data_IF_651112271877
#
_entry.id   IF_651112271877
#
_cell.length_a   1.000
_cell.length_b   1.000
_cell.length_c   1.000
_cell.angle_alpha   90.00
_cell.angle_beta   90.00
_cell.angle_gamma   90.00
#
_symmetry.space_group_name_H-M   'P 1'
#
loop_
_entity.id
_entity.type
_entity.pdbx_description
1 polymer ?
#
# COMPACT_ATOMS: atom_id res chain seq x y z
N UNK A 1 23.89 3.97 26.15
CA UNK A 1 21.85 4.02 25.77
C UNK A 1 21.64 2.88 24.65
N UNK A 2 21.37 1.83 25.03
CA UNK A 2 20.82 1.11 23.86
C UNK A 2 19.45 2.04 23.66
N UNK A 3 19.28 2.04 22.30
CA UNK A 3 18.14 3.32 21.95
C UNK A 3 16.75 1.83 22.17
N UNK A 4 15.76 2.47 22.34
CA UNK A 4 15.10 1.05 22.84
C UNK A 4 14.37 0.72 21.64
N UNK A 5 13.84 -0.36 21.53
CA UNK A 5 13.09 -1.39 20.58
C UNK A 5 12.20 -0.64 19.63
N UNK A 6 12.35 -0.29 18.40
CA UNK A 6 11.87 0.53 17.41
C UNK A 6 10.11 -0.70 17.82
N UNK A 7 9.40 0.33 17.89
CA UNK A 7 7.63 0.04 18.02
C UNK A 7 6.78 0.12 17.06
N UNK A 8 6.35 -0.99 16.25
CA UNK A 8 5.57 -0.88 15.07
C UNK A 8 4.17 -1.38 15.63
N UNK A 9 2.86 -0.38 15.06
CA UNK A 9 2.20 -0.14 15.76
C UNK A 9 1.13 -0.01 14.09
N UNK A 10 -0.12 -0.66 14.13
CA UNK A 10 -1.04 -1.39 13.17
C UNK A 10 -2.15 -0.30 13.63
N UNK A 11 -2.84 0.45 12.48
CA UNK A 11 -4.16 0.76 12.11
C UNK A 11 -4.63 -0.20 10.96
N UNK A 12 -6.33 -0.60 11.48
CA UNK A 12 -7.20 -1.47 10.36
C UNK A 12 -7.83 -0.35 9.98
N UNK A 13 -8.65 -1.00 9.20
CA UNK A 13 -9.57 -0.12 8.25
C UNK A 13 -10.42 0.78 9.22
N UNK A 14 -10.35 1.68 8.47
CA UNK A 14 -11.05 3.13 9.16
C UNK A 14 -11.81 3.92 8.45
N UNK A 15 -13.00 4.60 9.06
CA UNK A 15 -13.12 6.20 8.65
C UNK A 15 -12.27 6.82 8.52
N UNK A 16 -12.61 7.76 7.51
CA UNK A 16 -11.22 8.93 7.27
C UNK A 16 -11.94 10.08 6.70
N UNK A 17 -13.32 9.95 7.06
CA UNK A 17 -13.91 11.24 6.54
C UNK A 17 -13.53 12.40 7.49
N UNK A 18 -13.22 13.98 6.39
CA UNK A 18 -13.01 14.83 6.94
C UNK A 18 -11.58 14.97 7.21
N UNK A 19 -10.64 14.08 6.64
CA UNK A 19 -9.12 14.10 6.70
C UNK A 19 -8.63 15.10 5.72
N UNK A 20 -7.75 16.18 6.72
CA UNK A 20 -7.56 17.00 5.57
C UNK A 20 -5.94 16.62 5.03
N UNK A 21 -5.54 16.27 3.86
CA UNK A 21 -4.15 16.30 3.11
C UNK A 21 -3.35 18.03 3.36
N UNK A 22 -2.06 17.40 3.68
CA UNK A 22 -0.91 18.43 3.79
C UNK A 22 -1.36 19.32 5.33
N UNK A 23 -2.30 19.07 5.73
CA UNK A 23 -2.62 20.26 7.05
C UNK A 23 -1.75 18.98 8.63
N UNK A 24 -0.80 19.59 8.98
CA UNK A 24 -0.18 19.31 10.27
C UNK A 24 -1.05 18.63 11.21
N UNK A 25 -0.67 17.74 11.84
CA UNK A 25 -1.59 16.91 13.03
C UNK A 25 -2.44 17.08 13.58
N UNK A 26 -1.90 18.17 14.42
CA UNK A 26 -2.42 19.17 15.97
C UNK A 26 -3.86 19.64 14.63
N UNK A 27 -4.04 19.89 13.36
CA UNK A 27 -4.73 20.57 12.42
C UNK A 27 -6.06 19.42 12.17
N UNK A 28 -5.68 18.25 12.08
CA UNK A 28 -6.26 17.31 11.74
C UNK A 28 -7.91 17.31 12.54
N UNK A 29 -9.28 16.92 12.41
CA UNK A 29 -10.07 16.41 12.75
C UNK A 29 -9.94 15.82 13.90
N UNK A 30 -10.37 15.59 15.69
CA UNK A 30 -10.18 14.48 16.19
C UNK A 30 -10.56 13.45 16.11
N UNK A 31 -11.65 12.96 14.81
CA UNK A 31 -12.08 11.64 14.13
C UNK A 31 -10.97 11.16 13.91
N UNK A 32 -9.85 11.54 13.41
CA UNK A 32 -9.10 11.11 12.56
C UNK A 32 -8.14 10.58 12.73
N UNK A 33 -7.71 9.05 13.48
CA UNK A 33 -6.62 8.06 14.21
C UNK A 33 -5.30 9.06 14.07
N UNK A 34 -4.46 9.04 15.36
CA UNK A 34 -3.42 9.71 15.48
C UNK A 34 -2.19 8.69 14.60
N UNK A 35 -2.70 7.21 14.33
CA UNK A 35 -1.43 6.66 13.96
C UNK A 35 -1.95 7.17 11.88
N UNK A 36 -2.65 7.10 11.54
CA UNK A 36 -3.06 7.75 10.33
C UNK A 36 -2.48 8.86 10.14
N UNK A 37 -2.67 9.66 10.63
CA UNK A 37 -2.00 11.51 10.83
C UNK A 37 -0.22 10.92 10.87
N UNK A 38 0.38 10.19 11.78
CA UNK A 38 1.51 10.04 12.15
C UNK A 38 2.08 9.62 10.71
N UNK A 39 1.41 8.43 10.07
CA UNK A 39 1.65 7.84 8.37
C UNK A 39 1.47 8.79 7.17
N UNK A 40 0.52 9.39 7.34
CA UNK A 40 0.52 10.91 6.32
C UNK A 40 1.68 12.04 6.72
N UNK A 41 2.32 12.07 7.74
CA UNK A 41 3.53 13.09 8.19
C UNK A 41 4.44 12.83 7.79
N UNK A 42 4.71 11.23 7.64
CA UNK A 42 6.02 10.96 7.39
C UNK A 42 5.40 10.61 5.68
N UNK A 43 4.76 10.39 4.90
CA UNK A 43 4.28 10.44 3.54
C UNK A 43 4.55 11.54 3.15
N UNK A 44 3.83 12.72 3.79
CA UNK A 44 4.47 14.04 3.19
C UNK A 44 5.68 14.45 2.70
N UNK A 45 6.52 13.93 4.31
CA UNK A 45 8.16 14.16 4.19
C UNK A 45 8.73 13.45 3.10
N UNK A 46 8.02 12.38 2.61
CA UNK A 46 8.80 11.56 2.10
C UNK A 46 8.45 11.65 0.30
N UNK A 47 6.92 11.97 0.19
CA UNK A 47 6.64 11.63 -1.22
C UNK A 47 6.44 13.18 -1.52
N UNK A 48 6.27 13.79 -1.11
CA UNK A 48 5.57 15.44 -1.01
C UNK A 48 6.82 16.59 -1.45
N UNK A 49 7.48 16.33 0.12
CA UNK A 49 8.81 17.33 0.20
C UNK A 49 9.90 16.81 -0.92
N UNK A 50 10.14 15.60 -0.52
CA UNK A 50 11.24 15.11 -1.16
C UNK A 50 11.09 14.93 -2.64
N UNK A 51 10.52 13.90 -2.92
CA UNK A 51 9.98 13.57 -3.97
C UNK A 51 9.13 14.36 -5.16
N UNK A 52 8.41 15.44 -4.23
CA UNK A 52 7.76 15.96 -5.07
C UNK A 52 6.65 16.03 -6.05
N UNK A 53 5.93 14.68 -5.31
CA UNK A 53 4.51 14.06 -5.66
C UNK A 53 3.51 15.05 -5.02
N UNK A 54 2.45 15.95 -5.91
CA UNK A 54 1.79 16.82 -5.41
C UNK A 54 0.48 16.33 -4.04
N UNK A 55 0.52 17.14 -3.38
CA UNK A 55 -0.11 16.73 -1.85
C UNK A 55 -1.78 16.21 -2.10
N UNK A 56 -2.53 16.59 -2.88
CA UNK A 56 -3.48 16.60 -3.33
C UNK A 56 -3.48 14.51 -4.19
N UNK A 57 -2.42 14.32 -4.41
CA UNK A 57 -2.67 12.59 -5.06
C UNK A 57 -2.01 11.88 -3.85
N UNK A 58 -1.30 12.52 -2.81
CA UNK A 58 -0.91 11.77 -1.14
C UNK A 58 -2.05 10.88 -0.93
N UNK A 59 -3.37 11.45 -1.01
CA UNK A 59 -4.33 11.00 -0.13
C UNK A 59 -5.77 10.21 -1.30
N UNK A 60 -5.34 8.72 -1.40
CA UNK A 60 -6.56 7.89 -2.12
C UNK A 60 -7.88 7.68 -1.81
N UNK A 61 -8.30 6.72 -2.63
CA UNK A 61 -9.81 5.97 -1.79
C UNK A 61 -9.33 4.89 -1.10
N UNK A 62 -8.26 4.30 -1.43
CA UNK A 62 -7.57 2.95 -0.94
C UNK A 62 -7.13 3.22 0.43
N UNK A 63 -6.56 4.49 0.99
CA UNK A 63 -6.03 4.87 2.63
C UNK A 63 -7.73 4.54 3.40
N UNK A 64 -8.73 4.43 3.41
CA UNK A 64 -9.39 4.26 4.64
C UNK A 64 -10.21 2.79 4.43
N UNK A 65 -9.61 2.10 3.66
CA UNK A 65 -10.24 0.40 3.37
C UNK A 65 -8.89 -0.16 3.80
N UNK A 66 -7.63 0.36 3.72
CA UNK A 66 -6.22 -0.09 3.65
C UNK A 66 -5.76 -0.13 5.32
N UNK A 67 -5.11 -1.19 5.65
CA UNK A 67 -4.02 -1.33 6.77
C UNK A 67 -3.09 -0.55 6.87
N UNK A 68 -2.32 0.42 7.88
CA UNK A 68 -1.38 0.81 7.86
C UNK A 68 -0.25 0.84 9.27
N UNK A 69 0.87 0.33 8.88
CA UNK A 69 1.90 0.47 9.77
C UNK A 69 2.52 1.69 9.93
N UNK A 70 2.84 1.94 11.72
CA UNK A 70 3.64 2.70 11.82
C UNK A 70 4.92 2.68 12.68
N UNK A 71 6.14 2.26 12.23
CA UNK A 71 7.27 2.51 13.09
C UNK A 71 7.71 3.54 13.48
N UNK A 72 7.82 3.55 14.85
CA UNK A 72 8.53 4.64 15.99
C UNK A 72 9.54 4.06 16.58
N UNK A 73 10.29 5.55 16.93
CA UNK A 73 11.83 4.91 17.92
C UNK A 73 11.43 6.49 19.13
N UNK A 74 12.01 5.78 19.98
CA UNK A 74 12.25 6.68 21.26
C UNK A 74 13.44 7.53 20.89
N UNK A 75 12.79 9.15 21.05
CA UNK A 75 13.65 10.24 21.61
C UNK A 75 13.48 11.10 22.20
N UNK A 76 14.18 11.22 22.71
CA UNK A 76 14.18 11.75 24.31
C UNK A 76 12.73 12.18 25.18
N UNK A 77 12.58 10.93 25.26
CA UNK A 77 11.34 10.27 26.25
C UNK A 77 10.07 10.07 24.87
N UNK A 78 9.81 10.59 23.92
CA UNK A 78 9.03 10.50 23.08
C UNK A 78 8.84 9.71 22.08
N UNK A 79 7.57 9.27 21.52
CA UNK A 79 8.00 7.89 20.02
C UNK A 79 7.45 9.19 19.26
N UNK A 80 8.46 9.23 18.27
CA UNK A 80 8.98 9.56 17.02
C UNK A 80 8.26 8.98 15.74
N UNK A 81 6.95 9.09 14.89
CA UNK A 81 7.12 8.21 14.26
C UNK A 81 8.03 8.42 12.94
N UNK A 82 8.51 7.40 12.54
CA UNK A 82 9.91 7.36 11.19
C UNK A 82 9.68 7.04 9.90
N UNK A 83 8.66 6.02 10.20
CA UNK A 83 8.24 5.03 8.66
C UNK A 83 6.95 4.60 8.82
N UNK A 84 6.65 4.52 7.87
CA UNK A 84 5.10 3.65 7.36
C UNK A 84 5.23 2.91 6.18
N UNK A 85 3.88 1.97 6.12
CA UNK A 85 3.74 0.81 5.07
C UNK A 85 2.02 0.89 5.03
N UNK A 86 1.23 0.96 3.74
CA UNK A 86 -0.13 0.62 3.57
C UNK A 86 0.24 -0.52 2.72
N UNK A 87 -1.10 -1.69 3.47
CA UNK A 87 -1.68 -2.97 2.52
C UNK A 87 -2.75 -2.66 2.38
N UNK A 88 -3.81 -2.39 1.19
CA UNK A 88 -4.28 -2.18 0.00
C UNK A 88 -5.25 -3.71 -0.25
N UNK A 89 -6.35 -4.30 0.74
CA UNK A 89 -6.73 -5.10 0.25
C UNK A 89 -7.73 -5.00 -1.25
N UNK A 90 -8.11 -6.34 -1.27
CA UNK A 90 -8.96 -6.44 -2.88
C UNK A 90 -10.27 -6.31 -2.94
N UNK A 91 -10.87 -5.51 -4.02
CA UNK A 91 -10.48 -5.84 -4.94
C UNK A 91 -9.40 -4.66 -5.69
N UNK A 92 -8.75 -4.46 -6.64
CA UNK A 92 -7.90 -3.37 -6.65
C UNK A 92 -8.17 -2.50 -8.81
N UNK A 93 -7.68 -1.91 -9.20
CA UNK A 93 -8.06 -0.90 -10.15
C UNK A 93 -7.39 -2.02 -11.45
N UNK A 94 -7.57 -1.73 -12.44
CA UNK A 94 -6.33 -2.92 -13.73
C UNK A 94 -5.03 -2.77 -13.73
N UNK A 95 -4.25 -3.58 -13.47
CA UNK A 95 -2.77 -3.69 -13.77
C UNK A 95 -2.55 -2.19 -14.23
N UNK A 96 -1.30 -1.63 -13.96
CA UNK A 96 -0.95 -0.12 -15.05
C UNK A 96 -0.58 -1.02 -16.90
N UNK A 97 -1.09 0.15 -17.61
CA UNK A 97 -0.56 -0.19 -19.00
C UNK A 97 1.02 -0.61 -18.90
N UNK A 98 1.57 -0.96 -19.87
CA UNK A 98 3.23 -1.20 -19.93
C UNK A 98 3.59 -0.06 -20.78
N UNK A 99 4.67 0.64 -20.57
CA UNK A 99 5.27 2.00 -20.74
C UNK A 99 4.10 3.08 -20.70
N UNK A 100 2.99 2.75 -19.93
CA UNK A 100 1.90 3.79 -19.82
C UNK A 100 2.66 4.78 -18.83
N UNK A 101 1.73 6.21 -18.48
CA UNK A 101 1.80 7.11 -17.48
C UNK A 101 0.91 7.93 -16.75
N UNK A 102 0.99 7.65 -15.90
CA UNK A 102 -0.09 8.15 -14.64
C UNK A 102 0.20 9.15 -13.98
N UNK A 103 -1.08 10.10 -14.35
CA UNK A 103 -1.35 11.02 -13.11
C UNK A 103 -2.22 11.15 -12.27
N UNK A 104 -2.18 11.43 -10.89
CA UNK A 104 -3.12 11.35 -10.10
C UNK A 104 -4.50 10.02 -10.22
N UNK A 105 -3.05 8.83 -10.95
CA UNK A 105 -4.19 7.22 -10.94
C UNK A 105 -4.59 7.15 -12.76
N UNK A 106 -4.70 8.45 -12.93
CA UNK A 106 -5.39 8.39 -14.43
C UNK A 106 -4.52 7.85 -15.68
N UNK A 107 -4.51 7.56 -16.26
CA UNK A 107 -3.10 7.04 -17.73
C UNK A 107 -3.76 8.42 -18.61
N UNK A 108 -2.55 9.13 -18.87
CA UNK A 108 -2.14 10.24 -19.62
C UNK A 108 -3.01 9.96 -21.23
N UNK A 109 -3.45 10.70 -21.88
CA UNK A 109 -3.79 10.40 -23.07
C UNK A 109 -5.35 9.63 -23.15
N UNK A 110 -5.96 8.81 -21.73
CA UNK A 110 -7.15 8.24 -21.85
C UNK A 110 -8.14 8.99 -22.42
N UNK A 111 -9.21 8.37 -23.13
CA UNK A 111 -10.51 9.63 -23.66
C UNK A 111 -11.35 8.75 -23.10
N UNK A 112 -11.44 7.41 -22.76
CA UNK A 112 -12.40 7.23 -22.27
C UNK A 112 -12.69 6.46 -21.26
N UNK A 113 -13.66 5.88 -20.37
CA UNK A 113 -14.01 5.04 -18.69
C UNK A 113 -12.70 4.00 -18.87
N UNK A 114 -12.51 4.05 -17.83
CA UNK A 114 -11.45 2.59 -17.40
C UNK A 114 -12.07 1.60 -17.75
N UNK A 115 -11.42 0.78 -18.86
CA UNK A 115 -11.76 -0.97 -19.06
C UNK A 115 -12.67 -1.66 -18.32
N UNK A 116 -13.34 -1.76 -18.53
CA UNK A 116 -14.65 -2.69 -17.87
C UNK A 116 -14.25 -4.15 -17.90
N UNK A 117 -13.24 -4.92 -17.48
CA UNK A 117 -12.97 -6.25 -16.82
C UNK A 117 -11.81 -6.33 -16.37
N UNK A 118 -11.54 -6.70 -15.44
CA UNK A 118 -10.88 -7.11 -14.05
C UNK A 118 -9.18 -6.50 -14.81
N UNK A 119 -8.27 -7.69 -13.96
CA UNK A 119 -6.85 -7.31 -14.24
C UNK A 119 -6.60 -8.49 -15.75
N UNK A 120 -5.54 -7.74 -16.15
CA UNK A 120 -4.85 -8.86 -17.28
C UNK A 120 -3.89 -9.89 -16.80
N UNK A 121 -3.78 -11.00 -17.25
CA UNK A 121 -2.97 -11.98 -16.91
C UNK A 121 -1.45 -11.58 -17.12
N UNK A 122 -0.73 -11.53 -16.27
CA UNK A 122 0.77 -11.12 -15.85
C UNK A 122 1.80 -12.24 -15.38
N UNK A 123 2.99 -11.84 -14.96
CA UNK A 123 3.81 -13.20 -15.18
C UNK A 123 3.45 -14.24 -13.65
N UNK A 124 3.14 -13.79 -12.67
CA UNK A 124 2.86 -14.34 -11.13
C UNK A 124 1.32 -14.03 -11.09
N UNK A 125 0.27 -13.67 -12.16
CA UNK A 125 -1.09 -13.26 -11.65
C UNK A 125 -2.03 -13.55 -12.87
N UNK A 126 -3.08 -14.53 -12.55
CA UNK A 126 -3.83 -14.87 -13.83
C UNK A 126 -4.80 -13.56 -14.26
N UNK A 127 -5.03 -12.85 -13.81
CA UNK A 127 -6.29 -11.79 -14.15
C UNK A 127 -7.27 -11.91 -13.16
N UNK A 128 -7.50 -12.90 -11.91
CA UNK A 128 -8.26 -13.19 -11.40
C UNK A 128 -8.12 -13.24 -10.09
N UNK A 129 -7.26 -14.33 -9.77
CA UNK A 129 -6.91 -14.38 -8.40
C UNK A 129 -6.85 -13.12 -7.82
N UNK A 130 -7.42 -12.85 -6.28
CA UNK A 130 -6.98 -11.77 -5.16
C UNK A 130 -5.77 -11.85 -4.29
N UNK A 131 -5.23 -10.74 -4.96
CA UNK A 131 -4.11 -10.50 -3.99
C UNK A 131 -4.40 -8.80 -2.96
N UNK A 132 -3.17 -8.98 -2.07
CA UNK A 132 -3.32 -7.52 -1.27
C UNK A 132 -1.82 -6.84 -1.94
N UNK A 133 -1.97 -5.83 -2.08
CA UNK A 133 -1.36 -4.69 -2.44
C UNK A 133 0.06 -3.81 -1.47
N UNK A 134 0.94 -3.90 -1.01
CA UNK A 134 2.04 -3.15 -0.24
C UNK A 134 2.47 -2.15 -1.17
N UNK A 135 2.25 -0.83 -0.84
CA UNK A 135 2.21 0.38 -1.11
C UNK A 135 2.78 1.85 -0.27
N UNK A 136 3.08 2.70 -0.60
CA UNK A 136 3.21 4.03 0.80
C UNK A 136 4.51 3.39 1.52
N UNK A 137 5.07 3.02 1.59
CA UNK A 137 6.40 2.49 2.31
C UNK A 137 7.29 3.61 2.18
N UNK A 138 7.55 4.56 3.27
CA UNK A 138 8.37 5.72 3.40
C UNK A 138 9.35 5.72 4.76
N UNK A 139 10.45 5.60 4.55
CA UNK A 139 11.02 6.41 5.85
C UNK A 139 11.35 7.48 5.66
N UNK A 140 11.16 8.41 6.78
CA UNK A 140 12.23 9.76 6.86
C UNK A 140 13.57 9.39 6.84
N UNK A 141 13.99 10.60 6.21
CA UNK A 141 15.47 10.31 5.32
C UNK A 141 16.29 10.11 6.74
N UNK A 142 16.27 10.70 8.11
CA UNK A 142 17.42 10.71 9.02
C UNK A 142 17.54 9.37 9.62
N UNK A 143 16.37 8.27 9.39
CA UNK A 143 16.31 6.94 9.85
C UNK A 143 16.53 5.86 8.82
N UNK A 144 16.83 5.89 7.70
CA UNK A 144 17.14 4.99 6.26
C UNK A 144 18.57 4.59 6.52
N UNK A 145 18.28 3.41 6.28
CA UNK A 145 19.68 2.32 6.28
C UNK A 145 19.95 1.47 8.31
N UNK A 146 18.67 1.93 8.49
CA UNK A 146 18.75 1.39 9.77
C UNK A 146 17.84 0.28 9.85
N UNK A 147 17.24 -0.83 8.63
CA UNK A 147 16.57 -1.72 8.80
C UNK A 147 15.25 -1.74 8.79
N UNK A 148 14.66 -0.55 9.05
CA UNK A 148 13.29 0.14 9.66
C UNK A 148 11.91 -0.25 8.27
N UNK A 149 12.48 -0.16 6.93
CA UNK A 149 11.94 -0.34 6.06
C UNK A 149 11.49 -2.03 5.87
N UNK A 150 12.45 -2.66 5.88
CA UNK A 150 12.04 -4.34 5.90
C UNK A 150 11.54 -5.10 7.41
N UNK A 151 11.65 -4.16 8.27
CA UNK A 151 10.79 -4.38 9.73
C UNK A 151 9.51 -4.25 9.46
N UNK A 152 8.88 -3.03 8.74
CA UNK A 152 7.65 -2.72 8.65
C UNK A 152 7.09 -3.79 7.60
N UNK A 153 7.71 -4.25 6.65
CA UNK A 153 7.21 -4.98 5.23
C UNK A 153 7.08 -6.38 5.79
N UNK A 154 8.15 -6.89 6.59
CA UNK A 154 7.99 -7.87 7.78
C UNK A 154 6.57 -8.30 8.51
N UNK A 155 6.30 -6.95 8.76
CA UNK A 155 5.35 -6.67 9.91
C UNK A 155 4.07 -6.58 8.89
N UNK A 156 3.92 -6.19 7.91
CA UNK A 156 2.56 -6.55 7.30
C UNK A 156 2.71 -7.99 6.41
N UNK A 157 3.49 -8.48 6.24
CA UNK A 157 3.50 -10.04 5.14
C UNK A 157 3.01 -10.77 6.56
N UNK A 158 3.23 -10.78 7.66
CA UNK A 158 3.84 -11.72 8.87
C UNK A 158 1.68 -11.81 9.27
N UNK A 159 1.29 -10.20 9.13
CA UNK A 159 -0.12 -9.73 10.04
C UNK A 159 -0.56 -10.75 9.01
N UNK A 160 -0.50 -10.69 7.43
CA UNK A 160 -1.38 -11.30 6.42
C UNK A 160 -1.63 -12.99 6.56
N UNK A 161 -0.08 -13.09 6.95
CA UNK A 161 0.12 -14.68 7.21
C UNK A 161 -1.05 -15.37 8.20
N UNK A 162 -0.95 -14.39 9.04
CA UNK A 162 -1.70 -15.00 10.24
C UNK A 162 -3.23 -14.29 10.28
N UNK A 163 -3.59 -13.62 9.15
CA UNK A 163 -4.61 -13.30 9.10
C UNK A 163 -5.30 -13.49 8.08
N UNK A 164 -5.00 -14.24 7.31
CA UNK A 164 -5.82 -15.05 5.62
C UNK A 164 -7.15 -14.52 5.03
N UNK A 165 -8.35 -15.01 5.87
CA UNK A 165 -9.66 -14.56 6.01
C UNK A 165 -9.76 -13.11 6.12
N UNK A 166 -9.30 -12.22 6.73
CA UNK A 166 -9.62 -11.14 7.08
C UNK A 166 -10.08 -10.08 6.04
N UNK A 167 -9.94 -10.24 5.11
CA UNK A 167 -10.47 -9.39 4.16
C UNK A 167 -11.42 -9.67 3.20
N UNK A 168 -12.21 -11.35 3.61
CA UNK A 168 -13.27 -11.87 2.73
C UNK A 168 -14.67 -11.40 3.42
N UNK A 169 -14.78 -10.88 4.28
CA UNK A 169 -15.91 -10.12 5.30
C UNK A 169 -15.91 -8.39 4.02
N UNK A 170 -15.00 -8.42 3.62
CA UNK A 170 -14.85 -6.57 2.91
C UNK A 170 -15.55 -6.72 1.46
N UNK A 171 -15.33 -8.01 0.80
CA UNK A 171 -15.78 -8.11 -0.62
C UNK A 171 -17.82 -7.89 -0.74
N UNK A 172 -18.31 -6.86 -0.79
CA UNK A 172 -19.87 -6.65 -1.40
C UNK A 172 -20.56 -8.39 -1.40
N UNK A 173 -20.80 -8.72 -0.68
CA UNK A 173 -22.25 -9.63 -0.83
C UNK A 173 -23.05 -9.74 -2.15
N UNK A 174 -23.16 -10.73 -3.18
CA UNK A 174 -23.81 -10.36 -4.36
C UNK A 174 -25.52 -10.35 -3.73
N UNK A 175 -26.03 -9.46 -4.67
CA UNK A 175 -27.57 -9.57 -4.85
C UNK A 175 -28.14 -10.41 -4.20
N UNK A 176 -29.00 -10.78 -3.16
CA UNK A 176 -29.84 -11.83 -2.61
C UNK A 176 -30.74 -12.37 -3.22
N UNK A 177 -31.42 -11.91 -5.09
CA UNK A 177 -31.85 -12.48 -5.85
C UNK A 177 -30.69 -13.44 -6.95
N UNK A 178 -29.49 -13.45 -6.61
CA UNK A 178 -28.54 -14.44 -7.91
C UNK A 178 -28.23 -15.84 -7.36
N UNK A 179 -28.30 -16.97 -7.67
CA UNK A 179 -28.20 -18.21 -7.16
C UNK A 179 -26.79 -18.28 -6.82
N UNK A 180 -26.61 -18.60 -5.54
CA UNK A 180 -25.73 -19.06 -4.82
C UNK A 180 -24.58 -20.16 -4.82
N UNK A 181 -24.11 -19.87 -6.10
CA UNK A 181 -22.57 -20.65 -6.55
C UNK A 181 -21.72 -19.59 -7.24
N UNK A 182 -21.31 -18.40 -6.30
CA UNK A 182 -20.00 -18.38 -6.93
C UNK A 182 -19.36 -18.34 -5.75
N UNK A 183 -18.06 -19.19 -5.55
CA UNK A 183 -17.27 -18.93 -4.65
C UNK A 183 -16.75 -17.20 -4.58
N UNK A 184 -16.58 -16.69 -3.22
CA UNK A 184 -16.65 -15.97 -2.92
C UNK A 184 -14.52 -15.63 -3.00
N UNK A 185 -14.06 -14.97 -4.35
CA UNK A 185 -12.65 -15.32 -4.19
C UNK A 185 -11.73 -15.00 -2.89
N UNK A 186 -11.45 -16.04 -2.53
CA UNK A 186 -10.20 -15.96 -1.47
C UNK A 186 -9.12 -15.47 -1.32
N UNK A 187 -8.52 -14.89 -0.52
CA UNK A 187 -6.89 -14.70 -1.13
C UNK A 187 -6.30 -16.04 -0.65
N UNK A 188 -5.49 -15.81 -1.42
CA UNK A 188 -4.84 -17.01 -1.31
C UNK A 188 -3.05 -17.03 -1.37
N UNK A 189 -2.87 -16.60 -0.77
CA UNK A 189 -1.42 -15.80 -0.11
C UNK A 189 -0.84 -14.69 -1.46
N UNK A 190 -1.16 -14.14 -2.00
CA UNK A 190 -0.73 -13.31 -3.44
C UNK A 190 -0.57 -11.82 -2.82
N UNK A 191 0.69 -11.23 -3.18
CA UNK A 191 0.88 -9.97 -2.38
C UNK A 191 1.77 -9.33 -3.68
N UNK A 192 0.89 -8.12 -4.43
CA UNK A 192 1.81 -7.55 -5.19
C UNK A 192 2.41 -6.15 -4.39
N UNK A 193 3.12 -6.12 -5.18
CA UNK A 193 3.89 -4.13 -4.78
C UNK A 193 4.78 -3.42 -6.02
N UNK A 194 4.02 -2.43 -6.62
CA UNK A 194 4.67 -1.59 -7.33
C UNK A 194 5.58 -0.62 -7.01
N UNK A 195 6.72 -1.05 -7.13
CA UNK A 195 7.98 -0.90 -6.44
C UNK A 195 8.54 0.18 -7.43
N UNK A 196 9.32 1.36 -6.89
CA UNK A 196 9.92 2.07 -7.59
C UNK A 196 10.96 1.18 -8.25
N UNK A 197 11.44 1.68 -9.36
CA UNK A 197 12.56 0.65 -10.09
C UNK A 197 13.78 0.94 -9.50
N UNK A 198 14.01 2.00 -8.55
CA UNK A 198 15.13 2.34 -7.65
C UNK A 198 15.40 1.26 -6.35
N UNK A 199 14.23 0.90 -6.04
CA UNK A 199 13.82 0.23 -5.01
C UNK A 199 13.90 -1.42 -4.91
N UNK A 200 13.80 -2.14 -6.70
CA UNK A 200 13.20 -3.42 -6.73
C UNK A 200 14.25 -3.96 -6.07
N UNK A 201 16.07 -3.49 -5.91
CA UNK A 201 16.97 -4.63 -5.01
C UNK A 201 16.35 -4.87 -3.16
N UNK A 202 15.37 -3.86 -3.02
CA UNK A 202 15.00 -4.13 -1.46
C UNK A 202 14.07 -4.94 -1.11
N UNK A 203 12.85 -5.05 -2.31
CA UNK A 203 11.80 -5.90 -2.59
C UNK A 203 12.16 -7.44 -2.72
N UNK A 204 13.40 -7.52 -3.55
CA UNK A 204 13.55 -8.64 -3.50
C UNK A 204 14.55 -9.45 -2.38
N UNK A 205 14.99 -8.25 -1.74
CA UNK A 205 15.70 -9.21 -0.54
C UNK A 205 14.45 -9.32 1.00
N UNK A 206 13.31 -8.85 0.37
CA UNK A 206 12.49 -9.43 0.99
C UNK A 206 11.11 -10.58 0.61
N UNK A 207 11.43 -10.83 -0.74
CA UNK A 207 10.69 -12.18 -1.33
C UNK A 207 10.33 -11.48 -2.01
N UNK A 208 9.91 -10.47 -2.91
CA UNK A 208 9.56 -10.39 -3.94
C UNK A 208 10.05 -10.57 -5.39
N UNK A 209 9.83 -10.62 -6.58
CA UNK A 209 9.79 -10.92 -8.21
C UNK A 209 9.29 -9.96 -8.56
N UNK A 210 10.28 -9.81 -9.31
CA UNK A 210 9.74 -8.86 -10.95
C UNK A 210 8.94 -9.73 -11.58
N UNK A 211 7.19 -8.92 -12.10
CA UNK A 211 6.21 -9.54 -12.73
C UNK A 211 6.91 -8.82 -13.93
N UNK A 212 7.59 -9.48 -14.90
CA UNK A 212 8.26 -8.83 -16.35
C UNK A 212 6.74 -8.62 -17.01
N UNK A 213 5.76 -9.68 -17.83
CA UNK A 213 4.62 -9.24 -17.83
C UNK A 213 3.97 -7.82 -17.55
N UNK A 214 3.66 -7.88 -16.08
CA UNK A 214 3.42 -6.55 -15.74
C UNK A 214 3.70 -5.59 -16.12
N UNK A 215 5.27 -5.62 -16.40
CA UNK A 215 6.29 -4.64 -16.79
C UNK A 215 6.34 -3.24 -16.36
N UNK A 216 6.91 -2.34 -16.81
CA UNK A 216 7.14 -0.76 -16.16
C UNK A 216 6.76 0.21 -16.83
N UNK A 217 5.98 1.03 -16.02
CA UNK A 217 5.08 2.38 -16.01
C UNK A 217 5.78 3.47 -15.28
N UNK A 218 5.28 4.53 -15.86
CA UNK A 218 5.38 5.85 -14.71
C UNK A 218 4.16 6.27 -13.94
N UNK A 219 5.01 6.59 -12.20
CA UNK A 219 3.31 7.38 -12.09
C UNK A 219 4.01 8.51 -10.97
N UNK A 220 2.87 9.46 -11.15
CA UNK A 220 4.17 10.67 -10.90
C UNK A 220 5.32 11.39 -11.19
N UNK A 221 5.39 10.94 -12.22
CA UNK A 221 7.06 11.17 -12.94
C UNK A 221 8.02 10.26 -12.65
N UNK A 222 7.61 9.21 -11.71
CA UNK A 222 9.01 8.12 -11.08
C UNK A 222 8.52 6.79 -11.99
N UNK A 223 9.18 6.18 -12.48
CA UNK A 223 9.05 5.05 -13.16
C UNK A 223 9.19 3.75 -11.88
N UNK A 224 8.10 3.13 -12.16
CA UNK A 224 7.51 1.91 -11.25
C UNK A 224 7.72 0.70 -12.42
N UNK A 225 7.95 -0.36 -11.34
CA UNK A 225 7.50 -1.72 -11.96
C UNK A 225 7.06 -2.61 -10.60
N UNK A 226 6.25 -3.71 -11.45
CA UNK A 226 5.61 -4.56 -10.54
C UNK A 226 6.15 -5.94 -10.07
N UNK A 227 5.90 -6.39 -8.83
CA UNK A 227 6.79 -6.95 -8.31
C UNK A 227 4.93 -8.00 -7.59
N UNK A 228 5.57 -9.62 -7.49
CA UNK A 228 4.73 -10.13 -6.42
C UNK A 228 5.56 -11.11 -5.95
N UNK A 229 4.96 -11.35 -4.66
CA UNK A 229 5.71 -12.37 -3.45
C UNK A 229 4.22 -13.75 -3.50
N UNK A 230 4.42 -14.42 -3.12
CA UNK A 230 3.49 -16.05 -2.76
C UNK A 230 4.01 -16.24 -1.58
N UNK A 231 2.56 -15.42 -0.58
CA UNK A 231 3.30 -16.32 1.21
C UNK A 231 1.94 -17.14 1.33
N UNK A 232 2.49 -18.44 2.19
CA UNK A 232 2.19 -19.50 2.76
C UNK A 232 0.92 -19.30 3.52
N UNK A 233 -0.21 -19.51 2.49
CA UNK A 233 -1.47 -19.48 3.77
C UNK A 233 -1.88 -21.21 4.36
N UNK A 234 -1.76 -20.85 5.74
CA UNK A 234 -2.46 -22.57 6.29
C UNK A 234 -3.72 -22.16 6.29
#
# INVERSE_FOLDING_TARGET
MVPDAPLVALLEPCKLEGFRPGAPRHQQPASIPRLFADATEIRQRVFVEEQKVPVENEFDADDSRSCHWVVYVTSKEERVPVGTIRLVPFPHDPHPQVGGRYWNGVLEGSTETPPQAGDRPTSFHDGKEPYVKLGRLAIAKEYRGMGLAGLLVQAALRWMEANPSYFDSIIPKPCPNLPTLVEMPRWNGLVCAHAQQQAVGAWTKWGFHVDEAMGSWWEEGIAHLGMFQRLRTT
#
